data_IF_537515065446
#
_entry.id   IF_537515065446
#
_cell.length_a   1.000
_cell.length_b   1.000
_cell.length_c   1.000
_cell.angle_alpha   90.00
_cell.angle_beta   90.00
_cell.angle_gamma   90.00
#
_symmetry.space_group_name_H-M   'P 1'
#
loop_
_entity.id
_entity.type
_entity.pdbx_description
1 polymer ?
#
# COMPACT_ATOMS: atom_id res chain seq x y z
N UNK A 1 7.49 -5.88 -8.53
CA UNK A 1 6.85 -7.20 -8.66
C UNK A 1 8.10 -7.75 -7.69
N UNK A 2 7.84 -8.46 -6.37
CA UNK A 2 8.47 -9.55 -6.17
C UNK A 2 8.54 -11.21 -7.11
N UNK A 3 9.55 -11.76 -7.48
CA UNK A 3 9.96 -12.99 -8.12
C UNK A 3 9.07 -14.02 -7.55
N UNK A 4 8.19 -15.43 -8.21
CA UNK A 4 7.69 -16.15 -7.21
C UNK A 4 8.10 -16.63 -6.51
N UNK A 5 9.24 -17.25 -6.66
CA UNK A 5 10.36 -17.48 -5.61
C UNK A 5 10.76 -17.68 -4.36
N UNK A 6 10.67 -15.85 -4.21
CA UNK A 6 10.71 -15.09 -3.18
C UNK A 6 9.27 -14.42 -2.12
N UNK A 7 7.75 -14.61 -3.05
CA UNK A 7 6.48 -14.34 -2.44
C UNK A 7 6.42 -15.08 -1.33
N UNK A 8 5.73 -14.65 -0.40
CA UNK A 8 5.66 -15.00 1.06
C UNK A 8 6.35 -14.91 2.10
N UNK A 9 7.47 -14.82 1.40
CA UNK A 9 8.50 -14.33 2.79
C UNK A 9 9.06 -12.97 3.33
N UNK A 10 7.77 -11.81 3.50
CA UNK A 10 7.98 -10.99 3.87
C UNK A 10 8.49 -9.30 2.99
N UNK A 11 9.28 -9.96 1.89
CA UNK A 11 9.69 -8.65 1.12
C UNK A 11 9.32 -7.43 0.60
N UNK A 12 7.78 -7.66 0.48
CA UNK A 12 6.90 -7.22 -0.35
C UNK A 12 6.59 -6.02 0.89
N UNK A 13 5.72 -6.05 2.02
CA UNK A 13 6.05 -5.54 3.25
C UNK A 13 6.84 -4.19 3.27
N UNK A 14 8.21 -5.16 3.74
CA UNK A 14 9.27 -4.58 4.17
C UNK A 14 9.87 -3.75 3.44
N UNK A 15 9.90 -4.18 1.83
CA UNK A 15 9.53 -2.84 1.09
C UNK A 15 9.26 -1.76 0.68
N UNK A 16 7.25 -1.71 0.80
CA UNK A 16 6.27 -0.90 1.26
C UNK A 16 6.37 -0.07 2.52
N UNK A 17 7.05 -0.68 3.47
CA UNK A 17 6.85 -0.21 4.49
C UNK A 17 7.98 1.01 4.71
N UNK A 18 9.35 0.34 4.00
CA UNK A 18 10.45 1.25 3.90
C UNK A 18 10.34 2.48 2.83
N UNK A 19 9.31 2.30 2.17
CA UNK A 19 8.99 3.18 1.05
C UNK A 19 8.23 4.61 1.70
N UNK A 20 6.75 3.94 2.70
CA UNK A 20 6.04 4.51 2.97
C UNK A 20 7.15 5.59 4.49
N UNK A 21 8.13 5.11 4.72
CA UNK A 21 8.64 5.72 6.06
C UNK A 21 9.52 6.81 5.31
N UNK A 22 10.07 6.51 3.96
CA UNK A 22 11.14 7.29 3.30
C UNK A 22 10.18 8.35 2.78
N UNK A 23 9.44 8.28 2.67
CA UNK A 23 7.78 9.06 1.60
C UNK A 23 7.09 9.99 3.19
N UNK A 24 7.18 10.05 4.05
CA UNK A 24 6.61 10.81 5.14
C UNK A 24 7.73 11.48 5.91
N UNK A 25 8.80 10.72 5.88
CA UNK A 25 9.78 11.34 6.89
C UNK A 25 10.85 12.10 6.13
N UNK A 26 11.15 11.67 4.44
CA UNK A 26 12.89 12.78 3.75
C UNK A 26 11.66 13.28 2.84
N UNK A 27 10.85 12.79 2.39
CA UNK A 27 10.34 13.78 1.21
C UNK A 27 9.22 14.48 1.67
N UNK A 28 8.54 14.75 2.74
CA UNK A 28 7.35 15.31 3.10
C UNK A 28 6.12 15.40 2.65
N UNK A 29 5.56 14.36 2.12
CA UNK A 29 4.12 13.99 1.33
C UNK A 29 3.31 13.94 2.03
N UNK A 30 2.16 14.32 1.75
CA UNK A 30 1.18 14.58 2.49
C UNK A 30 -0.28 13.30 2.72
N UNK A 31 0.34 12.48 1.69
CA UNK A 31 -0.27 11.27 0.97
C UNK A 31 0.14 10.23 0.08
N UNK A 32 0.11 9.10 0.09
CA UNK A 32 0.73 8.47 -0.53
C UNK A 32 -0.79 7.66 -1.08
N UNK A 33 -0.82 6.97 -2.39
CA UNK A 33 -2.29 6.03 -2.90
C UNK A 33 -1.30 4.72 -3.17
N UNK A 34 -2.34 4.02 -3.23
CA UNK A 34 -1.88 2.80 -4.15
C UNK A 34 -3.10 2.24 -4.70
N UNK A 35 -3.49 1.77 -6.21
CA UNK A 35 -4.18 1.32 -6.70
C UNK A 35 -3.85 -0.02 -7.34
N UNK A 36 -4.53 -0.82 -7.35
CA UNK A 36 -4.69 -2.37 -6.78
C UNK A 36 -5.57 -2.99 -7.26
N UNK A 37 -5.20 -4.08 -8.47
CA UNK A 37 -6.15 -4.94 -8.64
C UNK A 37 -6.98 -5.52 -7.88
N UNK A 38 -8.27 -5.87 -7.81
CA UNK A 38 -8.96 -6.35 -7.02
C UNK A 38 -8.59 -7.69 -6.79
N UNK A 39 -8.29 -8.66 -7.74
CA UNK A 39 -7.74 -10.30 -7.49
C UNK A 39 -6.49 -10.51 -6.95
N UNK A 40 -5.49 -9.18 -6.71
CA UNK A 40 -3.83 -8.89 -6.23
C UNK A 40 -4.59 -9.12 -4.59
N UNK A 41 -5.19 -10.24 -4.29
CA UNK A 41 -5.46 -10.18 -2.25
C UNK A 41 -3.77 -10.14 -2.16
N UNK A 42 -2.80 -11.15 -2.71
CA UNK A 42 -1.52 -10.66 -2.05
C UNK A 42 -0.68 -9.10 -1.44
N UNK A 43 -1.20 -7.96 -2.76
CA UNK A 43 -0.99 -6.59 -2.65
C UNK A 43 -1.90 -5.80 -1.65
N UNK A 44 -3.55 -6.44 -1.70
CA UNK A 44 -4.47 -5.69 -0.69
C UNK A 44 -4.03 -6.12 0.59
N UNK A 45 -3.19 -7.26 1.41
CA UNK A 45 -2.45 -7.44 2.43
C UNK A 45 -1.43 -6.33 2.86
N UNK A 46 -0.78 -6.77 1.70
CA UNK A 46 0.41 -5.71 1.88
C UNK A 46 0.07 -4.12 2.13
N UNK A 47 -1.16 -3.30 1.05
CA UNK A 47 -1.67 -2.25 1.67
C UNK A 47 -2.15 -2.10 2.90
N UNK A 48 -2.96 -2.73 3.58
CA UNK A 48 -3.79 -3.31 4.55
C UNK A 48 -2.92 -3.19 5.86
N UNK A 49 -1.76 -4.16 5.65
CA UNK A 49 -0.69 -4.53 6.78
C UNK A 49 0.11 -2.96 7.00
N UNK A 50 0.75 -2.40 6.42
CA UNK A 50 1.33 -0.86 6.31
C UNK A 50 0.61 0.36 6.52
N UNK A 51 -0.68 0.15 6.96
CA UNK A 51 -1.98 0.80 7.67
C UNK A 51 -2.25 1.68 6.69
N UNK A 52 -1.99 1.58 5.25
CA UNK A 52 -3.30 2.19 4.18
C UNK A 52 -4.73 1.47 4.64
N UNK A 53 -5.78 2.72 4.38
CA UNK A 53 -7.09 2.73 4.14
C UNK A 53 -7.77 2.53 2.62
N UNK A 54 -8.63 1.56 2.87
CA UNK A 54 -9.14 1.75 1.74
C UNK A 54 -10.60 2.63 1.30
N UNK A 55 -10.31 3.41 -0.18
CA UNK A 55 -10.93 4.48 -0.64
C UNK A 55 -11.99 4.41 -1.72
N UNK A 56 -12.12 2.99 -2.14
CA UNK A 56 -13.26 2.57 -3.12
C UNK A 56 -12.57 1.82 -4.24
N UNK A 57 -13.15 1.21 -5.30
CA UNK A 57 -13.21 0.70 -6.26
C UNK A 57 -13.84 1.22 -7.56
N UNK A 58 -13.26 1.54 -8.61
CA UNK A 58 -13.49 1.49 -9.70
C UNK A 58 -12.71 0.70 -11.26
N UNK A 59 -14.18 0.34 -11.95
CA UNK A 59 -13.59 -0.10 -13.65
C UNK A 59 -12.67 0.87 -14.34
N UNK A 60 -11.40 0.01 -14.31
CA UNK A 60 -10.12 0.31 -14.97
C UNK A 60 -9.59 -0.14 -16.19
N UNK A 61 -8.93 0.41 -17.22
CA UNK A 61 -8.53 -0.54 -18.34
C UNK A 61 -6.90 -0.44 -17.94
N UNK A 62 -6.12 -1.58 -17.95
CA UNK A 62 -4.75 -1.49 -18.41
C UNK A 62 -4.65 -2.47 -19.79
N UNK A 63 -3.68 -1.48 -20.71
CA UNK A 63 -3.75 -2.18 -22.57
C UNK A 63 -4.66 -3.26 -22.96
N UNK A 64 -5.81 -2.34 -23.04
CA UNK A 64 -7.23 -3.11 -23.57
C UNK A 64 -7.75 -3.69 -22.41
N UNK A 65 -7.49 -4.34 -21.47
CA UNK A 65 -8.32 -4.97 -20.55
C UNK A 65 -8.88 -4.33 -19.56
N UNK A 66 -10.02 -4.97 -19.33
CA UNK A 66 -10.81 -3.75 -18.11
C UNK A 66 -10.68 -4.94 -16.69
N UNK A 67 -10.33 -4.34 -15.44
CA UNK A 67 -10.12 -4.98 -14.41
C UNK A 67 -10.70 -3.80 -13.66
N UNK A 68 -10.80 -4.66 -12.39
CA UNK A 68 -11.43 -3.77 -11.11
C UNK A 68 -10.35 -3.49 -10.36
N UNK A 69 -10.05 -2.21 -10.39
CA UNK A 69 -8.91 -1.35 -9.39
C UNK A 69 -9.46 -0.97 -8.25
N UNK A 70 -8.99 -1.53 -7.24
CA UNK A 70 -9.09 -0.71 -5.67
C UNK A 70 -7.91 0.27 -5.46
N UNK A 71 -8.65 1.37 -5.03
CA UNK A 71 -7.34 2.26 -4.24
C UNK A 71 -7.51 2.37 -3.31
N UNK A 72 -6.40 2.43 -2.78
CA UNK A 72 -5.85 2.30 -1.00
C UNK A 72 -4.93 4.03 -1.26
N UNK A 73 -5.37 4.75 0.61
CA UNK A 73 -4.31 5.49 0.80
C UNK A 73 -3.76 5.86 1.93
N UNK A 74 -2.97 6.74 2.17
CA UNK A 74 -1.78 6.83 3.90
C UNK A 74 -1.89 7.92 3.72
N UNK A 75 -2.33 8.89 4.84
CA UNK A 75 -1.91 10.29 5.21
C UNK A 75 -0.94 10.39 5.73
N UNK A 76 -0.03 11.39 5.91
CA UNK A 76 0.83 11.73 7.22
C UNK A 76 0.82 11.54 8.75
N UNK A 77 -0.68 12.71 8.71
CA UNK A 77 -1.82 12.78 9.76
C UNK A 77 -1.39 10.80 10.36
N UNK A 78 -2.25 10.02 9.91
CA UNK A 78 -2.26 8.76 10.08
C UNK A 78 -0.93 8.35 10.14
N UNK A 79 -0.21 8.26 9.28
CA UNK A 79 1.15 7.21 10.07
C UNK A 79 1.70 7.82 10.91
N UNK A 80 1.82 9.15 11.34
CA UNK A 80 2.16 9.63 12.73
C UNK A 80 1.36 8.90 13.73
N UNK A 81 0.44 8.86 13.89
CA UNK A 81 -0.51 8.35 14.92
C UNK A 81 -0.70 6.98 15.25
N UNK A 82 -0.60 6.11 13.92
CA UNK A 82 -0.59 4.62 14.11
C UNK A 82 1.29 4.65 15.08
N UNK A 83 1.93 5.30 14.85
CA UNK A 83 3.20 4.98 15.39
C UNK A 83 3.69 5.70 17.25
N UNK A 84 2.52 6.74 17.30
CA UNK A 84 2.31 6.81 18.64
C UNK A 84 1.78 5.49 19.48
N UNK A 85 0.59 4.96 19.40
CA UNK A 85 0.25 3.65 19.47
C UNK A 85 0.59 2.45 19.73
N UNK A 86 2.24 2.69 19.07
CA UNK A 86 3.22 1.32 19.12
C UNK A 86 3.88 1.37 20.22
N UNK A 87 3.81 1.75 20.86
CA UNK A 87 5.71 2.44 21.86
C UNK A 87 4.89 2.01 23.11
N UNK A 88 3.72 1.68 23.32
CA UNK A 88 3.38 1.34 24.62
C UNK A 88 3.23 -0.66 25.13
#
# INVERSE_FOLDING_TARGET
MILPEYQSRGFASEAAASLVEYAFSKLAVGRLFASIAAENAASVKVAEKIGMTFEGSAEKELNGVAYQGRRYSLTKSRFFEVRVRGED
#
